data_IF_301470450465
#
_entry.id   IF_301470450465
#
_cell.length_a   1.000
_cell.length_b   1.000
_cell.length_c   1.000
_cell.angle_alpha   90.00
_cell.angle_beta   90.00
_cell.angle_gamma   90.00
#
_symmetry.space_group_name_H-M   'P 1'
#
loop_
_entity.id
_entity.type
_entity.pdbx_description
1 polymer ?
#
# COMPACT_ATOMS: atom_id res chain seq x y z
N UNK A 1 -0.73 -12.32 2.77
CA UNK A 1 -1.86 -11.58 2.13
C UNK A 1 -3.10 -11.95 3.06
N UNK A 2 -3.53 -10.19 3.49
CA UNK A 2 -4.90 -10.11 4.25
C UNK A 2 -6.16 -10.06 3.38
N UNK A 3 -6.62 -10.96 3.33
CA UNK A 3 -8.24 -10.95 2.67
C UNK A 3 -8.96 -10.81 3.91
N UNK A 4 -9.46 -9.08 3.86
CA UNK A 4 -10.83 -8.92 4.91
C UNK A 4 -11.92 -9.11 4.95
N UNK A 5 -12.35 -9.82 4.07
CA UNK A 5 -13.60 -10.68 3.73
C UNK A 5 -13.99 -11.74 4.43
N UNK A 6 -12.64 -12.43 4.12
CA UNK A 6 -12.59 -14.19 4.95
C UNK A 6 -11.90 -14.06 5.97
N UNK A 7 -11.09 -13.20 6.33
CA UNK A 7 -10.74 -12.85 8.11
C UNK A 7 -12.06 -12.54 8.65
N UNK A 8 -12.85 -11.47 8.46
CA UNK A 8 -14.08 -10.68 8.99
C UNK A 8 -15.22 -11.85 9.06
N UNK A 9 -14.96 -12.94 8.04
CA UNK A 9 -15.95 -14.90 7.91
C UNK A 9 -15.26 -15.18 9.61
N UNK A 10 -13.79 -15.46 10.21
CA UNK A 10 -13.26 -16.26 10.82
C UNK A 10 -13.08 -15.48 12.18
N UNK A 11 -12.85 -14.08 12.62
CA UNK A 11 -12.75 -13.26 13.40
C UNK A 11 -14.47 -12.21 13.88
N UNK A 12 -14.21 -11.47 15.07
CA UNK A 12 -15.22 -10.60 15.22
C UNK A 12 -14.70 -9.46 14.61
N UNK A 13 -15.13 -8.89 13.45
CA UNK A 13 -15.49 -7.69 12.71
C UNK A 13 -14.47 -6.56 13.48
N UNK A 14 -14.42 -5.96 14.89
CA UNK A 14 -13.58 -5.09 15.59
C UNK A 14 -12.22 -5.83 15.35
N UNK A 15 -12.09 -6.89 15.76
CA UNK A 15 -10.41 -7.41 15.31
C UNK A 15 -9.96 -7.35 13.89
N UNK A 16 -10.28 -7.58 12.99
CA UNK A 16 -9.66 -7.31 11.70
C UNK A 16 -8.85 -6.33 11.27
N UNK A 17 -8.98 -4.99 11.84
CA UNK A 17 -7.96 -4.05 11.97
C UNK A 17 -6.79 -4.36 12.77
N UNK A 18 -6.79 -4.88 13.86
CA UNK A 18 -5.85 -5.09 14.94
C UNK A 18 -4.78 -6.34 14.15
N UNK A 19 -6.11 -7.56 14.12
CA UNK A 19 -5.12 -8.50 13.18
C UNK A 19 -4.26 -8.19 11.40
N UNK A 20 -5.06 -7.18 10.82
CA UNK A 20 -4.43 -6.62 9.86
C UNK A 20 -2.48 -6.47 10.21
N UNK A 21 -2.83 -5.34 11.10
CA UNK A 21 -1.64 -4.39 11.54
C UNK A 21 -0.53 -5.71 11.93
N UNK A 22 -1.32 -6.56 12.97
CA UNK A 22 0.00 -7.59 13.60
C UNK A 22 0.58 -8.39 11.80
N UNK A 23 -0.53 -8.90 11.18
CA UNK A 23 -0.05 -9.68 10.09
C UNK A 23 1.18 -8.65 9.13
N UNK A 24 0.23 -7.67 8.67
CA UNK A 24 2.20 -6.61 7.89
C UNK A 24 3.22 -6.60 9.13
N UNK A 25 3.17 -6.46 9.88
CA UNK A 25 4.24 -5.87 10.81
C UNK A 25 5.02 -7.46 10.49
N UNK A 26 4.62 -8.67 11.18
CA UNK A 26 5.20 -9.52 11.24
C UNK A 26 5.58 -10.01 9.62
N UNK A 27 4.92 -10.05 8.54
CA UNK A 27 5.63 -9.86 7.70
C UNK A 27 6.51 -9.46 7.16
N UNK A 28 6.98 -7.76 7.47
CA UNK A 28 7.66 -7.12 7.35
C UNK A 28 9.31 -7.63 7.92
N UNK A 29 8.75 -7.94 9.49
CA UNK A 29 9.66 -8.64 10.16
C UNK A 29 10.42 -9.55 9.33
N UNK A 30 9.77 -10.72 8.65
CA UNK A 30 10.33 -11.86 7.88
C UNK A 30 10.90 -11.46 6.85
N UNK A 31 10.88 -10.46 6.16
CA UNK A 31 11.02 -9.74 5.23
C UNK A 31 10.25 -10.60 3.50
N UNK A 32 8.85 -10.91 4.29
CA UNK A 32 7.98 -11.76 3.09
C UNK A 32 6.87 -10.17 2.81
N UNK A 33 6.31 -10.16 1.42
CA UNK A 33 5.49 -8.61 1.25
C UNK A 33 4.41 -9.19 2.04
N UNK A 34 3.55 -8.37 2.11
CA UNK A 34 2.14 -8.02 2.56
C UNK A 34 1.07 -7.52 1.92
N UNK A 35 0.29 -8.02 1.27
CA UNK A 35 -0.80 -7.40 0.60
C UNK A 35 -2.28 -7.35 1.68
N UNK A 36 -2.96 -6.74 1.21
CA UNK A 36 -4.25 -6.16 1.94
C UNK A 36 -5.42 -6.04 0.60
N UNK A 37 -6.40 -6.77 0.77
CA UNK A 37 -6.91 -7.14 -0.28
C UNK A 37 -8.62 -7.24 0.45
N UNK A 38 -9.64 -7.09 -0.25
CA UNK A 38 -11.40 -7.20 -0.07
C UNK A 38 -11.60 -5.81 0.52
N UNK A 39 -12.30 -5.18 0.25
CA UNK A 39 -13.32 -3.84 0.92
C UNK A 39 -12.15 -2.88 0.55
N UNK A 40 -11.40 -2.41 -0.31
CA UNK A 40 -10.54 -1.53 -0.62
C UNK A 40 -11.15 0.13 -0.80
N UNK A 41 -12.17 -0.38 -1.78
CA UNK A 41 -12.67 0.64 -2.29
C UNK A 41 -14.22 0.23 -2.88
N UNK A 42 -14.89 -0.32 -2.23
CA UNK A 42 -15.82 -1.56 -2.42
C UNK A 42 -16.99 -0.60 -2.97
N UNK A 43 -17.37 0.00 -2.58
CA UNK A 43 -18.39 1.79 -3.08
C UNK A 43 -17.94 2.01 -4.40
N UNK A 44 -16.71 2.14 -5.07
CA UNK A 44 -16.45 2.21 -6.15
C UNK A 44 -16.73 1.00 -7.34
N UNK A 45 -17.52 -0.17 -6.98
CA UNK A 45 -18.25 -0.93 -7.86
C UNK A 45 -19.65 0.08 -8.30
N UNK A 46 -20.59 0.30 -7.40
CA UNK A 46 -21.37 1.18 -8.06
C UNK A 46 -20.82 2.74 -7.91
N UNK A 47 -20.56 3.40 -7.55
CA UNK A 47 -20.73 4.37 -7.76
C UNK A 47 -19.20 5.15 -7.86
N UNK A 48 -19.11 6.16 -8.82
CA UNK A 48 -18.06 6.65 -9.31
C UNK A 48 -16.78 7.48 -8.57
N UNK A 49 -16.95 7.29 -7.12
CA UNK A 49 -16.28 8.49 -5.76
C UNK A 49 -16.65 7.43 -4.57
N UNK A 50 -15.31 7.05 -4.17
CA UNK A 50 -15.09 6.30 -2.90
C UNK A 50 -15.45 7.16 -1.55
N UNK A 51 -16.04 6.65 -0.50
CA UNK A 51 -16.45 7.31 0.81
C UNK A 51 -15.37 7.66 1.67
N UNK A 52 -15.42 8.22 2.70
CA UNK A 52 -14.52 9.16 3.63
C UNK A 52 -13.71 7.74 4.49
N UNK A 53 -14.72 6.93 4.72
CA UNK A 53 -14.15 5.99 5.48
C UNK A 53 -13.18 4.93 4.58
N UNK A 54 -13.19 4.55 3.39
CA UNK A 54 -12.44 3.83 2.68
C UNK A 54 -11.47 4.35 2.10
N UNK A 55 -11.29 5.71 1.77
CA UNK A 55 -9.85 6.60 1.81
C UNK A 55 -8.87 6.21 3.21
N UNK A 56 -9.64 6.53 4.15
CA UNK A 56 -9.48 7.03 5.64
C UNK A 56 -8.79 5.41 5.61
N UNK A 57 -9.56 4.34 5.28
CA UNK A 57 -9.22 2.95 5.26
C UNK A 57 -7.77 2.48 4.50
N UNK A 58 -7.70 2.87 2.95
CA UNK A 58 -6.69 2.87 2.25
C UNK A 58 -5.42 3.69 2.87
N UNK A 59 -5.68 4.69 3.88
CA UNK A 59 -4.58 5.53 4.13
C UNK A 59 -4.20 4.75 5.22
N UNK A 60 -4.72 3.92 6.24
CA UNK A 60 -3.95 3.14 7.62
C UNK A 60 -2.91 2.29 7.05
N UNK A 61 -3.75 1.19 5.52
CA UNK A 61 -2.83 0.51 5.11
C UNK A 61 -1.65 0.42 5.21
N UNK A 62 -1.52 1.60 4.40
CA UNK A 62 -0.74 2.37 3.91
C UNK A 62 0.30 2.49 4.85
N UNK A 63 -0.06 3.35 5.68
CA UNK A 63 0.89 3.52 6.91
C UNK A 63 1.30 2.33 7.86
N UNK A 64 0.74 1.57 7.39
CA UNK A 64 1.06 0.29 8.62
C UNK A 64 1.90 -0.76 7.45
N UNK A 65 2.36 -0.16 6.53
CA UNK A 65 3.51 -0.40 5.76
C UNK A 65 3.12 -1.82 4.65
N UNK A 66 1.86 -1.85 4.39
CA UNK A 66 1.32 -2.55 3.53
C UNK A 66 2.47 -3.08 2.15
N UNK A 67 2.90 -3.68 1.42
CA UNK A 67 3.27 -3.94 0.16
C UNK A 67 2.67 -3.67 -0.92
N UNK A 68 1.79 -3.86 -0.87
CA UNK A 68 0.49 -3.70 -1.64
C UNK A 68 -0.40 -3.56 -1.11
N UNK A 69 -1.75 -2.83 -1.91
CA UNK A 69 -3.23 -2.62 -2.10
C UNK A 69 -3.66 -4.01 -3.44
N UNK A 70 -5.02 -4.38 -3.42
CA UNK A 70 -5.21 -5.21 -4.08
C UNK A 70 -6.82 -4.95 -4.14
N UNK A 71 -7.65 -4.27 -5.35
CA UNK A 71 -8.61 -4.74 -5.72
C UNK A 71 -9.32 -5.28 -6.63
N UNK A 72 -10.53 -5.89 -5.93
CA UNK A 72 -11.43 -7.40 -5.97
C UNK A 72 -12.72 -7.25 -6.61
N UNK A 73 -13.84 -6.77 -6.21
CA UNK A 73 -14.87 -6.82 -6.31
C UNK A 73 -14.70 -5.62 -8.13
N UNK A 74 -13.78 -4.68 -7.27
CA UNK A 74 -13.88 -3.58 -8.12
C UNK A 74 -13.39 -3.05 -9.22
N UNK A 75 -12.51 -4.29 -10.10
CA UNK A 75 -12.27 -4.60 -10.99
C UNK A 75 -12.35 -5.63 -12.08
N UNK A 76 -13.42 -7.15 -11.21
CA UNK A 76 -14.49 -7.79 -12.30
C UNK A 76 -15.32 -7.23 -12.10
N UNK A 77 -16.22 -6.33 -11.38
CA UNK A 77 -17.49 -6.29 -11.97
C UNK A 77 -17.71 -4.92 -11.24
N UNK A 78 -16.87 -3.87 -11.09
CA UNK A 78 -17.12 -2.39 -11.20
C UNK A 78 -17.33 -1.50 -12.59
N UNK A 79 -17.80 -0.74 -12.52
CA UNK A 79 -18.08 0.31 -13.76
C UNK A 79 -16.91 1.64 -13.89
N UNK A 80 -16.42 1.46 -12.46
CA UNK A 80 -15.15 2.52 -12.40
C UNK A 80 -13.47 1.83 -12.09
N UNK A 81 -13.75 1.18 -12.47
CA UNK A 81 -12.05 0.62 -12.46
C UNK A 81 -10.97 1.45 -12.66
N UNK A 82 -10.71 2.29 -13.55
CA UNK A 82 -9.79 3.10 -13.66
C UNK A 82 -9.85 4.36 -12.79
N UNK A 83 -11.21 4.80 -12.39
CA UNK A 83 -11.03 5.85 -11.27
C UNK A 83 -10.92 5.06 -9.75
N UNK A 84 -10.87 4.09 -9.49
CA UNK A 84 -10.63 3.16 -8.54
C UNK A 84 -8.78 3.24 -8.50
N UNK A 85 -8.33 2.75 -9.62
CA UNK A 85 -7.32 2.77 -9.66
C UNK A 85 -6.60 4.27 -9.88
N UNK A 86 -6.78 5.04 -10.06
CA UNK A 86 -6.55 6.46 -9.77
C UNK A 86 -6.73 7.10 -8.72
N UNK A 87 -8.14 6.77 -7.70
CA UNK A 87 -7.84 7.02 -6.61
C UNK A 87 -6.75 6.59 -5.43
N UNK A 88 -6.47 5.09 -6.23
CA UNK A 88 -5.92 4.42 -4.70
C UNK A 88 -4.34 4.59 -5.02
N UNK A 89 -4.09 5.04 -6.59
CA UNK A 89 -2.68 5.71 -6.47
C UNK A 89 -2.67 7.40 -6.01
N UNK A 90 -3.47 8.40 -5.96
CA UNK A 90 -3.71 9.14 -5.90
C UNK A 90 -3.70 9.35 -4.00
N UNK A 91 -4.12 8.73 -3.45
CA UNK A 91 -4.03 8.39 -1.79
C UNK A 91 -2.95 8.01 -1.37
N UNK A 92 -2.35 6.98 -2.20
CA UNK A 92 -1.29 6.07 -1.89
C UNK A 92 -0.10 7.39 -2.28
N UNK A 93 0.61 8.08 -3.40
CA UNK A 93 1.11 8.94 -3.46
C UNK A 93 1.11 10.02 -2.55
N UNK A 94 0.24 10.50 -1.70
CA UNK A 94 -0.31 11.47 -0.83
C UNK A 94 0.40 11.53 0.78
N UNK A 95 -0.11 9.86 0.86
CA UNK A 95 0.63 9.67 1.96
C UNK A 95 2.03 9.10 2.30
N UNK A 96 2.51 8.83 0.68
CA UNK A 96 3.39 8.24 1.04
C UNK A 96 4.32 9.58 1.23
N UNK A 97 4.43 10.85 0.24
CA UNK A 97 4.83 12.09 0.75
C UNK A 97 4.90 12.38 2.14
N UNK A 98 3.65 12.46 2.46
CA UNK A 98 3.16 12.96 4.31
C UNK A 98 4.26 12.86 4.84
N UNK A 99 4.58 11.47 5.05
CA UNK A 99 5.56 9.86 5.86
C UNK A 99 6.72 10.95 5.26
N UNK A 100 7.26 11.52 4.27
CA UNK A 100 8.86 11.84 3.50
C UNK A 100 8.76 13.09 4.98
N UNK A 101 7.58 14.02 4.38
CA UNK A 101 7.81 15.30 5.65
C UNK A 101 8.09 15.67 6.54
N UNK A 102 7.45 14.74 7.44
CA UNK A 102 7.56 13.81 8.84
C UNK A 102 8.93 13.96 9.15
N UNK A 103 9.48 12.72 8.15
CA UNK A 103 10.76 12.33 8.28
C UNK A 103 12.16 13.92 8.32
N UNK A 104 11.33 14.85 7.29
CA UNK A 104 12.29 15.60 7.30
C UNK A 104 12.33 16.46 8.26
N UNK A 105 11.34 16.75 9.11
CA UNK A 105 10.94 17.63 10.44
C UNK A 105 11.45 17.34 11.33
N UNK A 106 11.48 15.83 11.41
CA UNK A 106 12.16 15.20 12.83
C UNK A 106 13.50 14.56 12.82
N UNK A 107 14.23 15.25 11.97
CA UNK A 107 15.38 15.11 12.07
C UNK A 107 16.41 16.26 12.38
N UNK A 108 16.09 16.65 14.07
CA UNK A 108 17.95 17.47 14.06
C UNK A 108 18.22 15.78 15.22
N UNK A 109 19.67 15.76 14.44
CA UNK A 109 20.56 14.82 15.12
C UNK A 109 22.17 15.35 14.90
N UNK A 110 22.84 15.96 16.02
CA UNK A 110 24.09 15.81 15.46
C UNK A 110 24.90 14.87 14.58
N UNK A 111 26.17 15.27 13.79
CA UNK A 111 26.36 15.45 12.66
C UNK A 111 27.85 14.48 13.07
N UNK A 112 27.77 12.87 12.09
CA UNK A 112 29.16 12.75 12.22
C UNK A 112 28.82 11.38 11.44
N UNK A 113 29.61 10.67 9.88
CA UNK A 113 29.53 9.85 9.21
C UNK A 113 28.91 9.21 8.34
N UNK A 114 27.30 9.74 7.93
CA UNK A 114 26.97 9.09 7.37
C UNK A 114 26.63 9.03 5.70
N UNK A 115 27.86 9.88 5.39
CA UNK A 115 27.59 10.18 4.02
C UNK A 115 28.08 9.14 2.56
N UNK A 116 28.38 8.45 3.36
CA UNK A 116 29.06 7.10 1.85
C UNK A 116 28.54 6.25 1.96
N UNK A 117 27.70 5.57 2.85
CA UNK A 117 26.89 4.45 2.35
C UNK A 117 25.68 4.58 1.88
N UNK A 118 25.08 5.53 2.11
CA UNK A 118 23.55 5.67 1.60
C UNK A 118 23.66 5.95 0.08
N UNK A 119 24.39 6.87 -0.13
CA UNK A 119 24.61 7.04 -1.57
C UNK A 119 25.07 6.04 -2.50
N UNK A 120 25.85 5.02 -2.20
CA UNK A 120 25.88 3.72 -3.07
C UNK A 120 24.22 2.43 -3.04
N UNK A 121 23.69 2.87 -2.09
CA UNK A 121 22.33 2.04 -2.15
C UNK A 121 21.12 2.44 -3.12
N UNK A 122 20.99 4.09 -3.04
CA UNK A 122 20.81 4.86 -3.83
C UNK A 122 20.39 4.33 -5.56
N UNK A 123 22.11 4.43 -5.99
CA UNK A 123 22.38 3.98 -7.17
C UNK A 123 22.43 2.36 -7.69
N UNK A 124 21.99 1.70 -6.67
CA UNK A 124 22.17 0.71 -6.92
C UNK A 124 20.67 0.27 -6.94
N UNK A 125 19.89 1.00 -6.37
CA UNK A 125 18.48 0.99 -6.48
C UNK A 125 17.81 1.77 -8.03
N UNK A 126 18.00 2.74 -8.06
CA UNK A 126 18.06 3.26 -9.52
C UNK A 126 18.40 2.79 -10.79
N UNK A 127 19.19 1.31 -10.60
CA UNK A 127 19.74 1.26 -11.97
C UNK A 127 19.24 -0.43 -11.97
N UNK A 128 18.35 -0.95 -10.69
CA UNK A 128 17.49 -2.10 -11.05
C UNK A 128 16.04 -1.71 -11.43
N UNK A 129 15.41 -0.20 -11.33
CA UNK A 129 14.57 -0.13 -11.70
C UNK A 129 14.36 0.13 -13.26
N UNK A 130 15.39 0.20 -13.70
CA UNK A 130 15.79 0.38 -15.59
C UNK A 130 15.01 -0.67 -15.51
N UNK A 131 15.07 -2.32 -15.76
CA UNK A 131 15.68 -3.40 -16.35
C UNK A 131 14.18 -3.99 -16.45
N UNK A 132 12.94 -3.84 -15.83
CA UNK A 132 11.73 -4.53 -15.29
C UNK A 132 10.86 -4.08 -16.94
N UNK A 133 11.06 -5.37 -17.99
CA UNK A 133 9.62 -4.73 -18.82
C UNK A 133 8.79 -5.77 -18.23
N UNK A 134 7.37 -4.89 -18.96
CA UNK A 134 6.23 -5.75 -18.86
C UNK A 134 5.52 -6.67 -19.53
N UNK A 135 5.76 -7.92 -18.54
CA UNK A 135 4.92 -9.28 -19.80
C UNK A 135 3.99 -9.46 -18.76
N UNK A 136 2.83 -9.60 -19.78
CA UNK A 136 1.15 -9.67 -19.46
C UNK A 136 1.03 -10.92 -19.05
N UNK A 137 0.10 -11.09 -17.44
CA UNK A 137 -1.23 -11.73 -17.27
C UNK A 137 -1.86 -11.09 -16.36
N UNK A 138 -2.97 -11.43 -16.61
CA UNK A 138 -4.65 -11.17 -16.36
C UNK A 138 -4.52 -10.28 -14.76
N UNK A 139 -5.59 -9.39 -15.49
CA UNK A 139 -5.88 -7.95 -14.65
C UNK A 139 -6.54 -8.34 -13.12
N UNK A 140 -5.51 -8.89 -12.39
CA UNK A 140 -5.84 -8.39 -10.62
C UNK A 140 -5.00 -7.37 -10.43
N UNK A 141 -5.39 -5.88 -10.32
CA UNK A 141 -4.60 -4.99 -10.38
C UNK A 141 -4.44 -4.36 -8.96
N UNK A 142 -3.01 -5.31 -8.22
CA UNK A 142 -2.07 -5.09 -7.52
C UNK A 142 -1.55 -3.54 -7.95
N UNK A 143 -1.86 -2.69 -6.75
CA UNK A 143 -1.22 -1.13 -6.58
C UNK A 143 0.39 -1.49 -5.96
N UNK A 144 1.82 -1.59 -6.60
CA UNK A 144 2.24 -1.89 -5.44
C UNK A 144 2.92 -0.60 -4.60
N UNK A 145 3.26 -0.37 -3.70
CA UNK A 145 3.91 1.10 -3.22
C UNK A 145 5.48 1.29 -3.94
N UNK A 146 6.10 2.70 -4.00
CA UNK A 146 7.48 2.94 -4.57
C UNK A 146 8.22 2.54 -3.82
N UNK A 147 8.12 2.69 -2.41
CA UNK A 147 9.36 2.98 -1.18
C UNK A 147 8.62 2.75 0.17
N UNK A 148 8.70 1.39 0.70
CA UNK A 148 8.52 1.16 2.38
C UNK A 148 9.25 0.45 2.83
#
# INVERSE_FOLDING_TARGET
>A
MVARGDLGAQIPLEQVPSAQQKIVKLCRQLNKPAIVASQVLESMIEYPTPTRVEVADVSEAIRQRADALMLSGESTMGQYLEKALTVLRSVSLRIERWGEEKHHEGMEFPDISASFADRISEEICKSAAKMGKPSGYTIQSCYKFRNL
#
